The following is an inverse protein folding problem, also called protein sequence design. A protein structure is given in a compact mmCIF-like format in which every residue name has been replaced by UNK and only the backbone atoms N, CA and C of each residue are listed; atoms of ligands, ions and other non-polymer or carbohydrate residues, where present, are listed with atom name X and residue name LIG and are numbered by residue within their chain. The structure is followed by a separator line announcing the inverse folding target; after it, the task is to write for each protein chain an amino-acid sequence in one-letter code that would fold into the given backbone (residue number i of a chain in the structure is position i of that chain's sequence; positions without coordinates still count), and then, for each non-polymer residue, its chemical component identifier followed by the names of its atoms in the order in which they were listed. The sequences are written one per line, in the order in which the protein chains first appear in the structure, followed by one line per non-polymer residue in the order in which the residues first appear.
data_IF_461564170864
#
_entry.id   IF_461564170864
#
_cell.length_a   1.000
_cell.length_b   1.000
_cell.length_c   1.000
_cell.angle_alpha   90.00
_cell.angle_beta   90.00
_cell.angle_gamma   90.00
#
_symmetry.space_group_name_H-M   'P 1'
#
loop_
_entity.id
_entity.type
_entity.pdbx_description
1 polymer ?
#
# COMPACT_ATOMS: atom_id res chain seq x y z
N UNK A 1 -12.63 -20.20 -12.89
CA UNK A 1 -11.78 -19.62 -12.72
C UNK A 1 -11.22 -18.83 -11.77
N UNK A 2 -10.25 -19.60 -10.75
CA UNK A 2 -9.97 -18.30 -9.86
C UNK A 2 -8.94 -17.57 -10.44
N UNK A 3 -9.60 -16.15 -10.50
CA UNK A 3 -8.17 -15.16 -11.26
C UNK A 3 -7.34 -14.78 -9.98
N UNK A 4 -6.14 -14.84 -10.43
CA UNK A 4 -5.24 -14.42 -9.73
C UNK A 4 -4.78 -13.19 -9.02
N UNK A 5 -4.88 -12.53 -8.02
CA UNK A 5 -5.41 -11.42 -6.96
C UNK A 5 -4.14 -10.69 -6.68
N UNK A 6 -3.86 -9.68 -7.07
CA UNK A 6 -3.28 -8.71 -6.74
C UNK A 6 -3.03 -7.78 -5.57
N UNK A 7 -2.44 -8.32 -4.52
CA UNK A 7 -2.55 -7.38 -3.55
C UNK A 7 -1.21 -6.61 -2.90
N UNK A 8 -1.77 -5.61 -2.34
CA UNK A 8 -0.88 -4.40 -1.60
C UNK A 8 -1.29 -4.02 -0.77
N UNK A 9 0.07 -4.12 0.19
CA UNK A 9 0.41 -3.79 1.86
C UNK A 9 1.58 -2.83 2.12
N UNK A 10 1.11 -1.41 2.92
CA UNK A 10 2.70 -0.83 3.31
C UNK A 10 2.75 -1.70 4.76
N UNK A 11 3.83 -1.72 4.84
CA UNK A 11 4.67 -2.50 5.72
C UNK A 11 5.50 -1.26 6.30
N UNK A 12 5.38 -0.63 7.94
CA UNK A 12 6.29 0.35 8.66
C UNK A 12 7.78 -0.89 9.30
N UNK A 13 8.96 -0.50 8.63
CA UNK A 13 9.88 -1.13 9.11
C UNK A 13 10.67 -0.50 10.53
N UNK A 14 11.40 -1.23 11.08
CA UNK A 14 12.29 -0.11 12.37
C UNK A 14 13.26 0.48 11.52
N UNK A 15 13.44 1.97 12.19
CA UNK A 15 15.02 2.88 11.37
C UNK A 15 14.96 3.68 12.87
N UNK A 16 16.37 4.09 12.42
CA UNK A 16 17.61 4.36 13.25
C UNK A 16 17.03 5.72 14.44
N UNK A 17 15.62 6.56 13.37
CA UNK A 17 14.91 7.58 14.11
C UNK A 17 13.83 7.71 14.73
N UNK A 18 13.16 6.18 15.04
CA UNK A 18 12.25 5.79 15.34
C UNK A 18 11.63 6.65 16.53
N UNK A 19 12.53 6.73 17.58
CA UNK A 19 12.64 7.78 18.83
C UNK A 19 12.35 8.96 18.65
N UNK A 20 12.44 9.85 17.35
CA UNK A 20 12.21 11.18 17.26
C UNK A 20 11.23 11.38 16.49
N UNK A 21 10.34 10.13 15.87
CA UNK A 21 9.24 10.11 14.83
C UNK A 21 7.83 10.16 16.16
N UNK A 22 6.33 10.60 15.66
CA UNK A 22 5.43 10.62 16.42
C UNK A 22 4.76 9.37 16.27
N UNK A 23 4.46 8.52 16.95
CA UNK A 23 3.36 7.27 17.17
C UNK A 23 2.50 6.89 17.67
N UNK A 24 1.63 6.43 17.68
CA UNK A 24 1.63 5.44 16.44
C UNK A 24 1.63 6.48 14.87
N UNK A 25 1.99 5.56 13.90
CA UNK A 25 2.00 6.41 12.35
C UNK A 25 0.16 6.95 12.09
N UNK A 26 0.32 8.01 11.71
CA UNK A 26 -0.95 8.82 11.68
C UNK A 26 -0.93 9.37 10.15
N UNK A 27 -0.20 9.51 9.13
CA UNK A 27 -0.06 9.98 7.94
C UNK A 27 -1.25 9.16 6.82
N UNK A 28 -1.67 9.85 5.99
CA UNK A 28 -2.66 9.37 5.13
C UNK A 28 -2.10 8.92 3.95
N UNK A 29 -1.81 7.34 3.90
CA UNK A 29 -1.27 6.88 2.57
C UNK A 29 -2.30 6.15 1.50
N UNK A 30 -1.72 5.86 0.21
CA UNK A 30 -2.52 5.82 -0.82
C UNK A 30 -1.31 4.89 -1.60
N UNK A 31 -1.83 3.57 -1.56
CA UNK A 31 -1.27 2.64 -2.44
C UNK A 31 -1.80 2.40 -3.48
N UNK A 32 -0.93 1.90 -4.71
CA UNK A 32 -1.41 1.77 -5.79
C UNK A 32 -0.64 1.13 -7.01
N UNK A 33 -0.95 0.82 -8.46
CA UNK A 33 -0.78 1.24 -9.37
C UNK A 33 -1.02 2.05 -10.07
N UNK A 34 -0.04 2.23 -11.06
CA UNK A 34 -0.46 3.79 -12.54
C UNK A 34 -0.38 2.95 -13.36
N UNK A 35 -1.18 3.52 -14.46
CA UNK A 35 -1.14 2.80 -15.38
C UNK A 35 0.14 3.87 -16.65
N UNK A 36 0.82 2.88 -17.42
CA UNK A 36 2.09 3.62 -18.12
C UNK A 36 1.96 4.55 -18.93
N UNK A 37 0.74 4.75 -19.50
CA UNK A 37 0.60 5.55 -20.84
C UNK A 37 -0.63 7.08 -20.16
N UNK A 38 -1.09 6.99 -19.05
CA UNK A 38 -1.94 7.49 -18.83
C UNK A 38 -2.11 7.57 -17.04
N UNK A 39 -1.43 8.69 -16.57
CA UNK A 39 -1.07 9.07 -15.13
C UNK A 39 -2.39 9.28 -14.09
N UNK A 40 -3.74 9.38 -14.72
CA UNK A 40 -4.43 10.10 -14.13
C UNK A 40 -5.35 8.27 -14.04
N UNK A 41 -5.15 7.69 -14.86
CA UNK A 41 -5.98 6.11 -14.77
C UNK A 41 -4.96 5.36 -13.76
N UNK A 42 -5.38 5.25 -12.40
CA UNK A 42 -4.94 4.48 -11.26
C UNK A 42 -5.62 3.84 -10.45
N UNK A 43 -5.24 2.50 -10.39
CA UNK A 43 -5.76 1.15 -8.83
C UNK A 43 -5.29 1.66 -8.00
N UNK A 44 -6.00 1.74 -6.96
CA UNK A 44 -5.60 2.47 -5.29
C UNK A 44 -6.41 2.37 -4.56
N UNK A 45 -5.59 1.93 -3.25
CA UNK A 45 -6.46 1.57 -1.98
C UNK A 45 -5.89 3.07 -1.00
N UNK A 46 -6.37 3.81 -0.55
CA UNK A 46 -6.07 4.79 0.36
C UNK A 46 -6.41 4.04 2.20
N UNK A 47 -5.36 4.11 2.47
CA UNK A 47 -5.33 3.71 4.44
C UNK A 47 -5.24 5.08 5.24
N UNK A 48 -5.95 4.70 6.00
CA UNK A 48 -6.32 5.95 6.92
C UNK A 48 -6.00 5.46 8.15
N UNK A 49 -4.64 5.54 9.00
CA UNK A 49 -4.31 4.89 10.33
C UNK A 49 -4.91 5.42 11.50
N UNK A 50 -6.04 6.77 11.17
CA UNK A 50 -6.45 7.03 12.41
C UNK A 50 -7.89 7.01 12.19
N UNK A 51 -8.37 6.55 11.39
CA UNK A 51 -9.84 5.78 10.93
C UNK A 51 -9.74 4.29 11.01
N UNK A 52 -8.78 3.64 11.27
CA UNK A 52 -8.83 2.17 10.94
C UNK A 52 -9.39 1.50 12.23
N UNK A 53 -9.81 0.39 11.44
CA UNK A 53 -10.39 -0.68 13.03
C UNK A 53 -9.03 -1.10 14.22
N UNK A 54 -10.25 -1.41 15.33
CA UNK A 54 -8.97 -2.06 16.35
C UNK A 54 -7.74 -2.89 15.84
N UNK A 55 -8.42 -4.14 14.70
CA UNK A 55 -7.96 -5.39 14.19
C UNK A 55 -6.93 -4.60 13.57
N UNK A 56 -6.84 -3.57 12.98
CA UNK A 56 -5.25 -2.82 12.21
C UNK A 56 -4.52 -1.94 12.47
N UNK A 57 -5.22 -1.37 14.08
CA UNK A 57 -4.12 -0.71 14.59
C UNK A 57 -3.02 -0.98 14.73
N UNK A 58 -2.47 -2.68 14.99
CA UNK A 58 -1.41 -2.98 15.42
C UNK A 58 -0.52 -2.86 13.97
N UNK A 59 -0.69 -2.40 12.97
CA UNK A 59 -0.29 -2.41 11.77
C UNK A 59 0.89 -1.06 12.23
N UNK A 60 0.18 0.08 12.69
CA UNK A 60 0.93 1.05 12.75
C UNK A 60 1.70 2.15 13.45
N UNK A 61 1.95 0.89 14.59
CA UNK A 61 2.65 0.95 15.87
C UNK A 61 3.92 1.24 15.75
N UNK A 62 4.93 2.02 16.60
CA UNK A 62 6.32 2.18 16.63
C UNK A 62 6.53 0.50 16.54
N UNK A 63 7.40 -0.26 15.43
CA UNK A 63 8.44 -1.20 15.42
C UNK A 63 9.06 -1.49 16.58
N UNK A 64 9.19 -2.82 17.08
CA UNK A 64 9.55 -2.87 17.77
C UNK A 64 10.95 -4.14 17.36
N UNK A 65 12.03 -4.05 16.72
CA UNK A 65 13.11 -5.33 16.48
C UNK A 65 12.97 -5.94 15.45
N UNK A 66 11.74 -5.78 14.57
CA UNK A 66 11.02 -6.36 13.43
C UNK A 66 9.94 -5.31 13.02
N UNK A 67 9.44 -5.38 11.91
CA UNK A 67 8.52 -5.01 10.98
C UNK A 67 6.96 -5.56 11.68
N UNK A 68 6.26 -4.24 11.45
CA UNK A 68 4.67 -4.46 11.81
C UNK A 68 4.04 -5.48 10.95
N UNK A 69 2.74 -5.74 10.90
CA UNK A 69 2.17 -6.61 9.87
C UNK A 69 1.75 -5.48 9.12
N UNK A 70 1.50 -6.04 8.11
CA UNK A 70 1.03 -5.06 6.97
C UNK A 70 -0.16 -5.18 6.79
N UNK A 71 -0.48 -3.32 6.22
CA UNK A 71 -2.07 -3.05 6.04
C UNK A 71 -2.17 -2.75 4.83
N UNK A 72 -3.21 -3.14 3.57
CA UNK A 72 -3.22 -3.21 2.80
C UNK A 72 -4.47 -4.09 2.16
N UNK A 73 -4.66 -3.96 0.91
CA UNK A 73 -5.44 -5.31 0.49
C UNK A 73 -5.81 -5.60 -0.88
N UNK A 74 -6.37 -6.89 -1.67
CA UNK A 74 -6.45 -7.07 -2.79
C UNK A 74 -6.77 -5.46 -3.62
N UNK A 75 -6.08 -5.21 -4.67
CA UNK A 75 -6.56 -3.98 -5.48
C UNK A 75 -7.12 -4.46 -6.76
N UNK A 76 -6.82 -5.65 -7.46
CA UNK A 76 -6.98 -5.52 -8.90
C UNK A 76 -6.45 -7.49 -8.76
N UNK A 77 -7.23 -8.32 -10.28
CA UNK A 77 -7.10 -9.16 -10.46
C UNK A 77 -5.94 -8.83 -11.68
N UNK A 78 -5.20 -10.23 -12.01
CA UNK A 78 -3.66 -10.33 -13.03
C UNK A 78 -4.62 -10.45 -14.20
N UNK A 79 -5.56 -10.92 -15.18
CA UNK A 79 -6.81 -10.65 -15.84
C UNK A 79 -6.82 -9.00 -16.35
N UNK A 80 -7.17 -8.54 -15.81
CA UNK A 80 -7.68 -6.82 -15.14
C UNK A 80 -6.22 -6.34 -15.82
N UNK A 81 -4.81 -5.93 -15.04
CA UNK A 81 -4.01 -5.81 -15.05
C UNK A 81 -3.63 -5.82 -16.56
N UNK A 82 -3.99 -6.96 -17.41
CA UNK A 82 -3.40 -7.10 -18.58
C UNK A 82 -4.60 -6.79 -19.81
N UNK A 83 -5.60 -6.51 -19.81
CA UNK A 83 -6.69 -6.27 -20.32
C UNK A 83 -6.56 -4.78 -20.28
N UNK A 84 -6.42 -4.27 -19.14
CA UNK A 84 -6.54 -2.63 -18.99
C UNK A 84 -5.67 -2.03 -19.67
N UNK A 85 -4.20 -2.65 -19.80
CA UNK A 85 -3.46 -2.22 -20.33
C UNK A 85 -2.23 -1.35 -19.07
N UNK A 86 -2.31 -1.92 -18.02
CA UNK A 86 -1.08 -1.22 -16.87
C UNK A 86 -0.29 -2.01 -17.10
N UNK A 87 0.26 -3.52 -17.37
CA UNK A 87 1.32 -3.92 -17.90
C UNK A 87 1.81 -3.23 -19.33
N UNK A 88 3.34 -2.42 -19.19
CA UNK A 88 3.67 -2.24 -20.33
C UNK A 88 5.43 -3.33 -20.36
N UNK A 89 5.61 -4.13 -21.66
CA UNK A 89 6.82 -4.69 -21.70
C UNK A 89 7.54 -5.39 -20.20
N UNK A 90 6.18 -6.13 -20.25
CA UNK A 90 6.70 -7.15 -18.66
C UNK A 90 7.07 -5.98 -17.84
N UNK A 91 6.47 -4.66 -16.90
CA UNK A 91 6.58 -4.21 -16.53
C UNK A 91 5.57 -3.01 -15.75
N UNK A 92 5.05 -3.70 -14.31
CA UNK A 92 4.15 -2.97 -14.03
C UNK A 92 5.08 -1.80 -12.51
N UNK A 93 4.01 -0.45 -13.10
CA UNK A 93 4.03 0.50 -12.27
C UNK A 93 3.50 0.60 -10.93
N UNK A 94 4.01 0.70 -9.69
CA UNK A 94 3.42 0.76 -8.46
C UNK A 94 3.86 1.64 -7.56
N UNK A 95 3.18 2.76 -7.15
CA UNK A 95 3.56 3.66 -5.88
C UNK A 95 2.79 3.85 -4.45
N UNK A 96 3.93 4.37 -3.87
CA UNK A 96 3.10 4.84 -2.60
C UNK A 96 3.37 6.28 -2.25
N UNK A 97 2.20 6.45 -1.91
CA UNK A 97 2.02 8.22 -1.46
C UNK A 97 1.40 8.59 -0.09
N UNK A 98 2.56 9.13 0.83
CA UNK A 98 2.18 9.61 1.96
C UNK A 98 2.13 11.00 2.11
N UNK A 99 0.91 11.36 2.87
CA UNK A 99 0.45 12.65 3.04
C UNK A 99 0.44 13.00 4.69
N UNK A 100 1.33 13.98 5.01
CA UNK A 100 1.09 14.52 6.42
C UNK A 100 0.01 15.12 7.09
#
# INVERSE_FOLDING_TARGET
DEDVSLGSFMVIQPGDHDLHLEWPFRNLCTLGISHPKDPSNVISHKVNPVNCGDDVQHCFLRPKGKENRGCGQNLTTAGKLETDGFIQSDTLHVFLEIKP
#
